data_IF_082751441969
#
_entry.id   IF_082751441969
#
_cell.length_a   1.000
_cell.length_b   1.000
_cell.length_c   1.000
_cell.angle_alpha   90.00
_cell.angle_beta   90.00
_cell.angle_gamma   90.00
#
_symmetry.space_group_name_H-M   'P 1'
#
loop_
_entity.id
_entity.type
_entity.pdbx_description
1 polymer ?
#
# COMPACT_ATOMS: atom_id res chain seq x y z
N UNK A 1 -40.78 -17.66 48.83
CA UNK A 1 -41.62 -18.46 50.21
C UNK A 1 -42.09 -19.43 50.17
N UNK A 2 -42.01 -20.40 50.90
CA UNK A 2 -41.69 -22.02 51.19
C UNK A 2 -40.51 -22.40 50.90
N UNK A 3 -39.56 -22.64 51.46
CA UNK A 3 -39.54 -23.94 52.30
C UNK A 3 -39.53 -25.57 51.93
N UNK A 4 -38.66 -26.26 52.15
CA UNK A 4 -37.73 -26.74 53.07
C UNK A 4 -37.48 -28.20 53.26
N UNK A 5 -36.35 -28.87 53.05
CA UNK A 5 -35.77 -30.14 54.24
C UNK A 5 -34.68 -30.61 54.03
N UNK A 6 -33.65 -30.97 54.86
CA UNK A 6 -32.16 -31.50 55.04
C UNK A 6 -32.33 -32.80 55.55
N UNK A 7 -31.27 -33.89 55.29
CA UNK A 7 -31.11 -34.91 56.08
C UNK A 7 -29.29 -34.87 55.67
N UNK A 8 -28.47 -35.05 56.28
CA UNK A 8 -28.08 -35.85 57.72
C UNK A 8 -28.10 -37.68 57.13
N UNK A 9 -27.14 -38.68 57.65
CA UNK A 9 -26.00 -38.76 58.22
C UNK A 9 -25.34 -40.17 57.66
N UNK A 10 -24.29 -40.08 57.82
CA UNK A 10 -22.95 -40.06 58.74
C UNK A 10 -21.58 -39.61 57.42
N UNK A 11 -20.41 -39.93 58.05
CA UNK A 11 -19.43 -39.72 58.78
C UNK A 11 -18.62 -41.38 59.51
N UNK A 12 -17.74 -41.59 59.03
CA UNK A 12 -16.38 -42.16 59.71
C UNK A 12 -14.60 -41.86 59.66
N UNK A 13 -13.99 -42.40 60.40
CA UNK A 13 -12.90 -41.86 60.48
C UNK A 13 -11.61 -43.20 60.78
N UNK A 14 -10.27 -42.68 59.93
CA UNK A 14 -8.88 -43.03 60.54
C UNK A 14 -8.69 -44.83 60.76
N UNK A 15 -7.58 -45.36 61.30
CA UNK A 15 -6.17 -44.53 60.51
C UNK A 15 -5.64 -45.56 59.04
N UNK A 16 -4.62 -44.63 58.94
CA UNK A 16 -2.79 -44.60 59.05
C UNK A 16 -2.18 -46.19 59.73
N UNK A 17 -1.39 -46.35 58.57
CA UNK A 17 -0.05 -46.50 58.83
C UNK A 17 0.92 -46.09 57.72
N UNK A 18 2.47 -45.72 58.38
CA UNK A 18 3.42 -45.01 57.84
C UNK A 18 4.65 -46.77 57.46
N UNK A 19 5.47 -46.37 55.89
CA UNK A 19 6.75 -47.14 56.38
C UNK A 19 6.99 -46.32 54.82
N UNK A 20 8.33 -46.08 55.45
CA UNK A 20 9.34 -45.42 54.62
C UNK A 20 10.21 -46.42 54.07
N UNK A 21 11.38 -46.93 52.85
CA UNK A 21 11.79 -46.15 52.12
C UNK A 21 12.53 -46.72 50.70
N UNK A 22 12.39 -46.31 49.83
CA UNK A 22 13.47 -46.48 48.83
C UNK A 22 13.17 -45.52 47.72
N UNK A 23 14.28 -45.13 47.06
CA UNK A 23 14.77 -43.89 45.71
C UNK A 23 14.20 -44.55 44.20
N UNK A 24 13.55 -44.17 43.62
CA UNK A 24 14.18 -43.63 42.29
C UNK A 24 13.26 -42.78 41.68
N UNK A 25 14.35 -41.36 40.98
CA UNK A 25 13.90 -40.20 40.24
C UNK A 25 13.55 -40.86 39.14
N UNK A 26 12.49 -39.98 38.28
CA UNK A 26 11.80 -40.43 37.40
C UNK A 26 12.28 -40.59 35.75
N UNK A 27 12.83 -41.41 34.59
CA UNK A 27 13.46 -41.56 34.12
C UNK A 27 12.18 -40.71 32.99
N UNK A 28 12.39 -39.70 32.22
CA UNK A 28 11.75 -38.37 31.82
C UNK A 28 11.02 -39.58 30.33
N UNK A 29 10.01 -39.93 30.22
CA UNK A 29 9.14 -40.32 29.05
C UNK A 29 8.52 -39.09 28.33
N UNK A 30 9.21 -38.17 28.41
CA UNK A 30 8.50 -36.61 27.62
C UNK A 30 9.99 -36.74 26.29
N UNK A 31 9.49 -37.79 25.21
CA UNK A 31 10.04 -38.28 24.78
C UNK A 31 9.40 -37.12 23.18
N UNK A 32 9.76 -35.75 23.53
CA UNK A 32 9.51 -34.36 22.62
C UNK A 32 9.02 -35.02 21.37
N UNK A 33 7.92 -34.75 21.05
CA UNK A 33 7.14 -34.53 20.05
C UNK A 33 7.27 -32.85 19.09
N UNK A 34 8.71 -32.52 18.50
CA UNK A 34 9.66 -32.14 18.66
C UNK A 34 8.93 -32.00 16.77
N UNK A 35 7.67 -31.29 16.97
CA UNK A 35 6.78 -30.43 15.75
C UNK A 35 7.84 -29.03 15.42
N UNK A 36 8.80 -29.36 14.41
CA UNK A 36 9.52 -28.63 13.84
C UNK A 36 8.37 -28.31 12.91
N UNK A 37 7.32 -27.39 13.12
CA UNK A 37 6.77 -26.83 12.34
C UNK A 37 7.43 -25.58 11.28
N UNK A 38 8.19 -26.10 10.64
CA UNK A 38 8.56 -25.45 9.41
C UNK A 38 7.75 -24.17 8.84
N UNK A 39 8.36 -23.41 10.08
CA UNK A 39 7.83 -21.76 9.53
C UNK A 39 8.73 -22.00 7.71
N UNK A 40 7.36 -21.86 7.16
CA UNK A 40 8.35 -21.71 5.58
C UNK A 40 8.18 -20.15 5.61
N UNK A 41 9.73 -19.54 5.96
CA UNK A 41 9.48 -18.40 6.27
C UNK A 41 9.54 -17.61 4.50
N UNK A 42 8.58 -17.52 4.19
CA UNK A 42 8.47 -16.77 2.74
C UNK A 42 8.87 -16.05 2.45
N UNK A 43 10.26 -15.61 2.07
CA UNK A 43 11.12 -14.77 1.75
C UNK A 43 10.43 -13.70 0.89
N UNK A 44 10.59 -12.53 1.41
CA UNK A 44 9.94 -10.99 0.26
C UNK A 44 11.17 -10.91 -0.80
N UNK A 45 11.48 -11.28 -1.84
CA UNK A 45 12.93 -10.90 -2.87
C UNK A 45 13.03 -9.69 -3.54
N UNK A 46 12.94 -8.61 -3.36
CA UNK A 46 13.20 -7.14 -4.16
C UNK A 46 14.19 -7.83 -5.20
N UNK A 47 13.63 -7.55 -6.70
CA UNK A 47 14.20 -7.06 -7.88
C UNK A 47 14.23 -5.87 -8.70
N UNK A 48 15.42 -5.11 -8.86
CA UNK A 48 15.34 -3.60 -9.61
C UNK A 48 15.22 -3.65 -10.64
N UNK A 49 14.42 -3.19 -11.93
CA UNK A 49 14.08 -3.47 -13.23
C UNK A 49 15.62 -3.30 -14.00
N UNK A 50 15.81 -3.99 -14.34
CA UNK A 50 17.18 -4.36 -15.42
C UNK A 50 17.09 -3.43 -16.26
N UNK A 51 18.08 -3.08 -16.78
CA UNK A 51 18.42 -2.12 -18.15
C UNK A 51 17.69 -2.10 -19.40
N UNK A 52 17.65 -3.24 -19.94
CA UNK A 52 16.42 -4.42 -21.05
C UNK A 52 15.18 -3.85 -20.45
N UNK A 53 14.60 -4.08 -19.12
CA UNK A 53 13.56 -3.54 -19.43
C UNK A 53 12.88 -2.49 -19.05
N UNK A 54 14.10 -1.28 -18.56
CA UNK A 54 14.10 0.28 -18.70
C UNK A 54 14.42 0.91 -20.14
N UNK A 55 14.92 0.24 -20.86
CA UNK A 55 14.93 0.86 -22.23
C UNK A 55 13.59 0.64 -22.41
N UNK A 56 13.10 -0.94 -22.86
CA UNK A 56 11.37 -1.23 -23.72
C UNK A 56 11.05 -0.28 -23.33
N UNK A 57 10.80 0.16 -21.78
CA UNK A 57 9.89 0.77 -21.12
C UNK A 57 9.67 2.35 -21.42
N UNK A 58 11.12 3.00 -21.64
CA UNK A 58 11.54 3.99 -22.12
C UNK A 58 11.19 3.90 -23.86
N UNK A 59 11.76 3.48 -24.42
CA UNK A 59 10.78 3.18 -25.76
C UNK A 59 9.34 2.77 -26.42
N UNK A 60 8.45 2.21 -25.42
CA UNK A 60 7.23 2.34 -25.35
C UNK A 60 6.70 3.47 -24.86
N UNK A 61 7.24 4.27 -23.74
CA UNK A 61 6.29 5.71 -23.64
C UNK A 61 7.31 6.68 -24.56
N UNK A 62 8.25 6.27 -25.49
CA UNK A 62 8.55 7.28 -26.75
C UNK A 62 7.65 7.31 -28.07
N UNK A 63 7.00 6.16 -28.26
CA UNK A 63 6.38 5.71 -29.06
C UNK A 63 5.04 6.36 -29.02
N UNK A 64 4.69 5.71 -27.90
CA UNK A 64 3.26 6.68 -27.52
C UNK A 64 2.88 8.02 -27.57
N UNK A 65 4.53 8.97 -27.25
CA UNK A 65 4.12 10.03 -27.20
C UNK A 65 4.67 10.68 -28.45
N UNK A 66 5.13 10.23 -29.44
CA UNK A 66 5.01 10.26 -30.84
C UNK A 66 3.54 9.82 -31.61
N UNK A 67 3.29 9.04 -31.02
CA UNK A 67 1.85 8.46 -31.93
C UNK A 67 0.78 9.38 -31.80
N UNK A 68 0.83 10.35 -30.56
CA UNK A 68 -0.11 11.15 -30.23
C UNK A 68 0.16 12.50 -30.22
N UNK A 69 1.09 13.01 -31.09
CA UNK A 69 1.79 14.01 -30.63
C UNK A 69 2.00 14.82 -29.10
N UNK A 70 2.45 14.28 -28.05
CA UNK A 70 2.30 14.50 -27.08
C UNK A 70 3.75 15.29 -27.01
N UNK A 71 3.23 16.38 -25.68
CA UNK A 71 4.84 17.19 -25.19
C UNK A 71 4.97 16.73 -23.85
N UNK A 72 6.32 16.09 -23.51
CA UNK A 72 6.57 15.82 -22.01
C UNK A 72 6.55 16.72 -20.76
N UNK A 73 6.34 17.85 -21.33
CA UNK A 73 6.29 19.22 -20.48
C UNK A 73 5.09 19.61 -20.04
N UNK A 74 4.19 19.52 -21.73
CA UNK A 74 2.65 20.04 -20.91
C UNK A 74 1.99 19.04 -20.04
N UNK A 75 2.41 18.52 -19.08
CA UNK A 75 1.33 18.07 -18.14
C UNK A 75 0.19 18.50 -17.15
N UNK A 76 -0.75 17.43 -17.72
CA UNK A 76 -2.20 18.22 -17.19
C UNK A 76 -2.56 17.24 -16.31
N UNK A 77 -3.22 17.67 -14.88
CA UNK A 77 -3.88 16.76 -13.71
C UNK A 77 -5.18 16.65 -14.36
N UNK A 78 -5.74 15.70 -14.39
CA UNK A 78 -7.53 15.34 -13.98
C UNK A 78 -7.86 15.53 -13.13
N UNK A 79 -8.78 16.48 -13.24
CA UNK A 79 -9.68 17.09 -11.39
C UNK A 79 -10.49 16.08 -11.37
N UNK A 80 -11.43 14.76 -12.22
CA UNK A 80 -12.29 14.10 -12.08
C UNK A 80 -13.41 14.78 -12.52
N UNK A 81 -14.44 14.16 -13.16
CA UNK A 81 -15.61 14.81 -13.43
C UNK A 81 -16.87 13.43 -13.42
N UNK A 82 -18.24 14.35 -14.03
CA UNK A 82 -19.22 13.00 -13.85
C UNK A 82 -19.37 12.46 -15.21
N UNK A 83 -18.11 12.33 -16.42
CA UNK A 83 -18.22 11.82 -17.33
C UNK A 83 -17.85 10.59 -17.50
N UNK A 84 -18.82 9.61 -18.16
CA UNK A 84 -18.63 8.73 -18.34
C UNK A 84 -17.19 7.83 -19.33
N UNK A 85 -16.87 8.61 -19.84
CA UNK A 85 -16.07 8.21 -20.56
C UNK A 85 -14.52 7.97 -20.17
N UNK A 86 -14.18 8.87 -19.00
CA UNK A 86 -13.23 8.83 -17.82
C UNK A 86 -13.26 8.10 -16.58
N UNK A 87 -14.25 7.09 -16.21
CA UNK A 87 -14.47 6.26 -15.27
C UNK A 87 -13.44 5.26 -15.14
N UNK A 88 -12.61 4.93 -15.99
CA UNK A 88 -11.46 4.26 -15.84
C UNK A 88 -9.72 5.27 -15.58
N UNK A 89 -10.56 6.36 -15.74
CA UNK A 89 -8.83 7.64 -15.17
C UNK A 89 -9.27 7.90 -13.60
N UNK A 90 -8.40 7.86 -13.11
CA UNK A 90 -8.16 8.05 -11.72
C UNK A 90 -8.03 9.55 -11.33
N UNK A 91 -8.57 10.30 -10.64
CA UNK A 91 -8.80 11.63 -9.90
C UNK A 91 -7.27 12.36 -9.18
N UNK A 92 -6.47 12.64 -10.12
CA UNK A 92 -5.31 13.60 -9.98
C UNK A 92 -4.36 12.55 -10.99
N UNK A 93 -4.86 11.64 -11.99
CA UNK A 93 -4.16 11.27 -13.00
C UNK A 93 -3.79 12.42 -13.90
N UNK A 94 -2.30 11.97 -14.15
CA UNK A 94 -1.38 12.81 -15.25
C UNK A 94 -2.04 12.22 -16.63
N UNK A 95 -2.22 13.55 -17.47
CA UNK A 95 -2.94 13.47 -18.61
C UNK A 95 -2.06 14.53 -19.62
N UNK A 96 -1.82 13.97 -21.06
CA UNK A 96 -1.67 15.16 -21.97
C UNK A 96 -2.10 15.43 -23.06
N UNK A 97 -2.38 16.63 -23.92
CA UNK A 97 -2.88 16.75 -24.90
C UNK A 97 -2.82 16.00 -26.33
N UNK A 98 -3.75 15.48 -26.94
CA UNK A 98 -3.27 14.60 -28.31
C UNK A 98 -3.60 16.23 -29.55
N UNK A 99 -2.08 16.39 -29.93
CA UNK A 99 -2.13 17.39 -30.88
C UNK A 99 -2.39 16.51 -32.36
N UNK A 100 -2.11 15.18 -32.33
CA UNK A 100 -2.11 14.05 -33.69
C UNK A 100 -3.74 14.57 -33.52
N UNK A 101 -4.78 14.97 -32.92
CA UNK A 101 -6.35 14.40 -32.99
C UNK A 101 -7.10 16.07 -32.60
N UNK A 102 -6.02 17.30 -32.61
CA UNK A 102 -7.06 18.32 -32.11
C UNK A 102 -8.08 19.17 -33.04
N UNK A 103 -7.48 18.52 -34.64
CA UNK A 103 -8.82 18.66 -35.74
C UNK A 103 -9.80 18.15 -35.83
N UNK A 104 -10.16 16.61 -34.89
CA UNK A 104 -11.07 15.82 -35.16
C UNK A 104 -11.79 15.72 -33.29
N UNK A 105 -11.22 16.39 -32.48
CA UNK A 105 -11.49 16.19 -30.78
C UNK A 105 -10.25 17.12 -30.33
N UNK A 106 -10.85 18.78 -30.12
CA UNK A 106 -10.13 19.48 -29.35
C UNK A 106 -10.15 19.65 -27.79
N UNK A 107 -11.07 18.81 -27.23
CA UNK A 107 -10.54 17.89 -26.14
C UNK A 107 -10.00 16.59 -26.02
N UNK A 108 -9.53 16.16 -27.08
CA UNK A 108 -8.85 14.52 -27.29
C UNK A 108 -7.49 14.75 -25.68
N UNK A 109 -7.28 13.81 -25.00
CA UNK A 109 -6.52 13.92 -23.84
C UNK A 109 -5.79 12.30 -24.03
N UNK A 110 -4.63 12.29 -23.36
CA UNK A 110 -3.89 10.59 -23.50
C UNK A 110 -3.18 10.42 -22.22
N UNK A 111 -3.82 9.62 -21.28
CA UNK A 111 -3.27 8.97 -19.79
C UNK A 111 -2.34 8.29 -20.74
N UNK A 112 -1.01 8.81 -20.16
CA UNK A 112 0.22 7.51 -20.37
C UNK A 112 1.07 7.12 -19.82
N UNK A 113 0.28 5.97 -19.13
CA UNK A 113 0.66 4.83 -18.10
C UNK A 113 2.20 4.78 -17.68
N UNK A 114 3.16 4.79 -16.82
CA UNK A 114 4.24 4.34 -16.40
C UNK A 114 4.86 3.55 -17.39
N UNK A 115 4.24 2.44 -17.42
CA UNK A 115 4.74 1.51 -18.35
C UNK A 115 4.78 1.65 -20.24
N UNK A 116 4.56 2.84 -20.59
CA UNK A 116 4.62 3.45 -21.93
C UNK A 116 3.09 3.15 -22.69
N UNK A 117 2.13 2.54 -22.22
CA UNK A 117 0.76 2.25 -22.67
C UNK A 117 -0.28 3.69 -22.16
N UNK A 118 -0.46 4.19 -23.68
CA UNK A 118 -1.72 5.28 -23.91
C UNK A 118 -2.93 4.99 -24.04
N UNK A 119 -3.69 5.68 -23.21
CA UNK A 119 -5.00 4.95 -23.19
C UNK A 119 -6.33 6.61 -23.72
N UNK A 120 -6.62 7.33 -24.71
CA UNK A 120 -7.48 8.23 -24.84
C UNK A 120 -8.82 8.15 -24.32
N UNK A 121 -9.17 9.63 -23.74
CA UNK A 121 -9.99 9.97 -23.26
C UNK A 121 -10.46 11.20 -23.60
N UNK A 122 -11.65 11.64 -23.84
CA UNK A 122 -12.30 13.12 -24.49
C UNK A 122 -12.67 13.39 -23.27
N UNK A 123 -12.35 14.79 -22.55
CA UNK A 123 -12.27 15.52 -21.51
C UNK A 123 -12.85 17.19 -21.72
N UNK A 124 -13.74 17.05 -20.88
CA UNK A 124 -14.44 18.60 -20.80
C UNK A 124 -12.98 19.44 -20.28
N UNK A 125 -12.93 20.86 -20.90
CA UNK A 125 -11.42 21.78 -20.31
C UNK A 125 -11.35 22.31 -19.17
N UNK A 126 -12.70 21.84 -18.37
CA UNK A 126 -12.95 22.41 -16.69
C UNK A 126 -12.54 21.00 -16.25
N UNK A 127 -12.12 20.06 -16.39
CA UNK A 127 -12.09 18.56 -15.84
C UNK A 127 -10.18 18.81 -15.70
N UNK A 128 -9.72 19.16 -16.36
CA UNK A 128 -8.39 19.19 -16.35
C UNK A 128 -7.32 20.60 -16.20
N UNK A 129 -6.27 20.36 -15.44
CA UNK A 129 -5.63 21.52 -15.12
C UNK A 129 -4.07 21.13 -15.45
N UNK A 130 -3.63 22.68 -15.96
CA UNK A 130 -1.99 22.06 -16.24
C UNK A 130 -1.25 22.35 -14.85
N UNK A 131 -0.22 21.17 -14.71
CA UNK A 131 0.88 20.74 -13.66
C UNK A 131 1.29 22.10 -13.07
N UNK A 132 1.75 22.81 -14.31
CA UNK A 132 2.25 24.46 -14.05
C UNK A 132 1.54 25.36 -13.20
N UNK A 133 0.52 25.19 -12.89
CA UNK A 133 -0.68 26.03 -12.06
C UNK A 133 -0.78 25.43 -10.79
N UNK A 134 -0.09 24.09 -10.53
CA UNK A 134 -0.17 23.59 -9.14
C UNK A 134 1.38 23.26 -8.83
N UNK A 135 1.39 24.01 -7.32
CA UNK A 135 2.89 24.28 -6.71
C UNK A 135 3.13 22.90 -6.29
N UNK A 136 4.66 22.72 -5.65
CA UNK A 136 4.67 20.96 -5.65
C UNK A 136 4.48 20.22 -4.33
N UNK A 137 4.70 22.05 -3.57
CA UNK A 137 4.26 21.90 -1.98
C UNK A 137 3.07 22.35 -1.59
N UNK A 138 1.86 22.55 -2.94
CA UNK A 138 1.08 22.21 -2.33
C UNK A 138 -0.27 20.64 -2.76
N UNK A 139 0.20 20.01 -1.65
CA UNK A 139 0.17 18.28 -1.43
C UNK A 139 -1.37 17.79 -1.37
N UNK A 140 -2.07 19.00 -1.20
CA UNK A 140 -3.78 18.45 -1.26
C UNK A 140 -4.22 18.38 -2.89
N UNK A 141 -3.65 19.89 -3.10
CA UNK A 141 -3.44 19.25 -4.70
C UNK A 141 -2.95 18.60 -5.54
N UNK A 142 -1.48 18.40 -4.87
CA UNK A 142 -1.05 17.41 -5.50
C UNK A 142 -1.70 15.49 -5.28
N UNK A 143 -2.37 15.18 -4.33
CA UNK A 143 -2.88 14.36 -3.78
C UNK A 143 -4.11 14.23 -3.77
N UNK A 144 -4.86 12.76 -4.14
CA UNK A 144 -6.23 12.53 -4.44
C UNK A 144 -7.23 12.66 -2.85
N UNK A 145 -8.33 12.86 -3.35
CA UNK A 145 -9.15 13.61 -2.40
C UNK A 145 -9.14 12.95 -0.98
N UNK A 146 -8.66 13.33 0.13
CA UNK A 146 -8.71 12.64 1.21
C UNK A 146 -8.01 11.91 1.60
N UNK A 147 -6.82 11.47 1.04
CA UNK A 147 -5.46 10.57 1.07
C UNK A 147 -4.83 11.36 2.71
N UNK A 148 -4.84 12.61 2.62
CA UNK A 148 -4.09 13.51 3.52
C UNK A 148 -4.38 13.60 4.50
N UNK A 149 -6.03 12.93 4.81
CA UNK A 149 -6.81 13.29 6.25
C UNK A 149 -7.01 12.39 7.03
N UNK A 150 -7.40 12.56 7.96
CA UNK A 150 -7.78 11.88 9.24
C UNK A 150 -8.74 11.13 8.88
N UNK A 151 -8.82 9.25 8.82
CA UNK A 151 -10.28 9.05 8.81
C UNK A 151 -10.93 8.92 9.74
N UNK A 152 -11.91 8.75 9.76
CA UNK A 152 -13.33 9.03 10.31
C UNK A 152 -13.10 7.67 11.82
N UNK A 153 -13.80 7.19 12.20
CA UNK A 153 -13.56 6.46 13.82
C UNK A 153 -14.07 4.55 13.33
N UNK A 154 -15.00 4.96 12.51
CA UNK A 154 -15.27 3.49 11.88
C UNK A 154 -14.65 3.28 10.52
N UNK A 155 -13.51 3.90 10.05
CA UNK A 155 -13.16 3.32 9.03
C UNK A 155 -11.93 2.11 9.57
N UNK A 156 -12.01 1.62 7.87
CA UNK A 156 -11.14 0.35 8.28
C UNK A 156 -9.45 0.33 8.34
N UNK A 157 -8.75 0.88 7.85
CA UNK A 157 -7.77 1.63 9.00
C UNK A 157 -7.15 1.41 10.39
N UNK A 158 -7.95 2.54 10.91
CA UNK A 158 -8.22 2.80 12.50
C UNK A 158 -8.42 1.49 12.70
N UNK A 159 -9.70 0.42 12.58
CA UNK A 159 -9.79 -0.88 12.85
C UNK A 159 -8.60 -1.60 13.22
N UNK A 160 -8.03 -1.53 11.67
CA UNK A 160 -7.11 -2.37 11.73
C UNK A 160 -5.57 -1.68 12.68
N UNK A 161 -5.62 -1.04 13.17
CA UNK A 161 -3.93 -0.29 13.45
C UNK A 161 -4.47 0.00 15.02
N UNK A 162 -5.70 0.09 15.35
CA UNK A 162 -6.42 0.32 16.95
C UNK A 162 -5.26 1.58 17.61
N UNK A 163 -4.50 1.72 18.21
CA UNK A 163 -4.09 2.42 19.12
C UNK A 163 -2.51 3.17 18.71
N UNK A 164 -2.49 2.13 17.20
CA UNK A 164 -0.94 2.54 16.43
C UNK A 164 -1.58 3.19 15.39
N UNK A 165 -2.91 4.01 15.10
CA UNK A 165 -3.38 4.53 13.79
C UNK A 165 -2.64 5.90 13.93
N UNK A 166 -2.93 6.59 15.03
CA UNK A 166 -1.87 7.48 14.98
C UNK A 166 -0.31 8.29 14.78
N UNK A 167 -0.29 6.61 14.49
CA UNK A 167 1.47 6.49 14.14
C UNK A 167 1.67 5.98 12.76
N UNK A 168 0.78 5.41 12.39
CA UNK A 168 0.25 5.36 10.72
C UNK A 168 0.18 5.73 10.12
N UNK A 169 -1.07 6.82 10.37
CA UNK A 169 -0.98 8.48 9.95
C UNK A 169 0.08 9.61 9.73
N UNK A 170 0.65 9.77 10.64
CA UNK A 170 1.86 10.58 10.54
C UNK A 170 3.00 9.93 9.30
N UNK A 171 3.29 8.63 9.18
CA UNK A 171 3.81 7.75 8.93
C UNK A 171 3.73 7.85 7.24
N UNK A 172 2.14 7.12 7.48
CA UNK A 172 1.51 7.61 5.85
C UNK A 172 1.43 9.16 5.48
N UNK A 173 1.34 10.35 6.01
CA UNK A 173 1.53 11.66 5.12
C UNK A 173 2.69 12.06 5.23
N UNK A 174 4.00 11.89 5.74
CA UNK A 174 5.31 11.70 5.43
C UNK A 174 5.39 10.98 4.62
N UNK A 175 5.36 9.66 4.38
CA UNK A 175 5.53 8.97 3.16
C UNK A 175 5.06 9.98 1.80
N UNK A 176 3.79 10.50 1.50
CA UNK A 176 2.65 10.92 0.48
C UNK A 176 3.71 12.44 0.03
N UNK A 177 4.29 12.86 1.20
CA UNK A 177 5.19 14.21 0.98
C UNK A 177 6.41 14.15 0.27
N UNK A 178 7.04 13.00 0.90
CA UNK A 178 8.44 12.77 -0.01
C UNK A 178 8.24 12.35 -1.49
N UNK A 179 7.24 11.57 -1.53
CA UNK A 179 6.87 11.76 -2.78
C UNK A 179 6.76 12.54 -3.72
N UNK A 180 5.94 13.21 -2.98
CA UNK A 180 5.80 14.57 -4.16
C UNK A 180 6.61 15.43 -3.75
N UNK A 181 7.67 15.68 -3.10
CA UNK A 181 8.59 16.17 -2.94
C UNK A 181 10.00 15.76 -3.64
N UNK A 182 10.06 14.67 -3.45
CA UNK A 182 10.76 14.59 -4.60
C UNK A 182 10.51 14.20 -6.19
N UNK A 183 11.34 13.79 -7.34
CA UNK A 183 10.80 13.99 -8.60
C UNK A 183 10.68 12.63 -9.30
N UNK A 184 10.09 11.56 -8.23
CA UNK A 184 9.70 10.38 -8.89
C UNK A 184 8.19 10.31 -9.26
N UNK A 185 7.45 11.37 -8.48
CA UNK A 185 5.77 11.46 -8.90
C UNK A 185 5.45 12.69 -8.88
N UNK A 186 4.42 13.36 -10.45
CA UNK A 186 3.86 14.81 -10.03
C UNK A 186 3.29 14.51 -9.48
N UNK A 187 2.33 13.47 -8.92
CA UNK A 187 0.80 13.39 -7.81
C UNK A 187 0.64 12.02 -7.61
N UNK A 188 -0.07 12.05 -6.53
CA UNK A 188 -0.33 10.69 -5.85
C UNK A 188 -1.55 10.16 -5.60
N UNK A 189 -2.54 9.49 -6.04
CA UNK A 189 -3.27 8.31 -5.97
C UNK A 189 -3.88 7.94 -4.73
N UNK A 190 -3.13 7.22 -4.19
CA UNK A 190 -2.94 6.18 -3.05
C UNK A 190 -1.75 5.93 -2.29
N UNK A 191 -2.17 5.42 -0.73
CA UNK A 191 -1.01 5.54 -0.03
C UNK A 191 -0.97 4.84 1.04
N UNK A 192 -0.83 3.21 1.30
CA UNK A 192 -0.93 2.69 2.67
C UNK A 192 -0.01 1.87 2.82
N UNK A 193 0.06 1.19 4.02
CA UNK A 193 1.45 0.23 4.07
C UNK A 193 0.38 -0.73 4.40
N UNK A 194 1.38 -2.34 4.23
CA UNK A 194 1.57 -3.55 3.99
C UNK A 194 1.89 -4.58 5.03
N UNK A 195 1.68 -5.23 6.03
CA UNK A 195 2.70 -6.09 6.62
C UNK A 195 2.29 -7.60 6.30
N UNK A 196 3.75 -8.18 5.41
CA UNK A 196 3.80 -9.67 4.64
C UNK A 196 4.74 -10.56 4.73
N UNK A 197 5.11 -11.45 5.49
CA UNK A 197 6.01 -11.76 5.81
C UNK A 197 7.30 -11.71 6.96
N UNK A 198 6.46 -10.99 7.84
CA UNK A 198 7.46 -10.02 8.65
C UNK A 198 7.50 -8.77 8.70
N UNK A 199 8.13 -8.79 7.02
CA UNK A 199 8.54 -7.43 6.64
C UNK A 199 7.58 -6.18 6.30
N UNK A 200 7.23 -5.06 6.57
CA UNK A 200 6.03 -4.09 6.74
C UNK A 200 6.62 -2.72 5.79
N UNK A 201 5.96 -2.44 4.60
CA UNK A 201 6.37 -1.58 3.55
C UNK A 201 5.41 -0.47 3.99
N UNK A 202 5.42 0.39 3.04
CA UNK A 202 3.98 1.72 2.48
C UNK A 202 4.29 1.21 1.13
N UNK A 203 3.65 1.09 0.47
CA UNK A 203 2.87 1.79 -1.15
C UNK A 203 2.37 2.50 -1.45
N UNK A 204 2.45 3.68 -2.33
CA UNK A 204 1.82 4.19 -2.75
C UNK A 204 1.84 3.90 -4.24
N UNK A 205 0.39 4.52 -5.33
CA UNK A 205 0.52 4.75 -6.98
C UNK A 205 0.08 6.30 -7.20
N UNK A 206 0.92 6.42 -7.97
CA UNK A 206 0.75 7.57 -8.69
C UNK A 206 -0.02 7.96 -9.58
N UNK A 207 0.50 9.14 -10.71
CA UNK A 207 -0.52 9.74 -11.31
C UNK A 207 -0.87 9.13 -12.21
N UNK A 208 0.19 8.74 -12.80
CA UNK A 208 1.08 8.15 -14.32
C UNK A 208 0.65 6.44 -13.76
N UNK A 209 0.80 6.29 -12.95
CA UNK A 209 0.20 4.80 -12.39
C UNK A 209 1.97 3.69 -12.30
N UNK A 210 2.46 4.82 -12.57
CA UNK A 210 4.30 4.05 -11.05
C UNK A 210 3.51 3.53 -9.74
N UNK A 211 4.18 2.29 -8.69
CA UNK A 211 3.92 2.16 -7.90
C UNK A 211 5.45 2.48 -7.21
N UNK A 212 5.14 3.16 -6.29
CA UNK A 212 6.34 3.71 -4.95
C UNK A 212 6.31 3.00 -4.07
N UNK A 213 7.28 2.30 -2.99
CA UNK A 213 7.31 1.56 -1.86
C UNK A 213 8.53 1.78 -1.35
N UNK A 214 8.23 1.93 0.20
CA UNK A 214 9.52 1.90 0.85
C UNK A 214 9.18 1.33 2.24
N UNK A 215 10.18 0.51 2.78
CA UNK A 215 9.96 -0.17 3.95
C UNK A 215 9.67 1.11 5.13
N UNK A 216 8.79 0.29 6.06
CA UNK A 216 8.55 0.96 7.04
C UNK A 216 9.26 1.96 8.27
N UNK A 217 10.87 1.71 8.81
CA UNK A 217 11.29 2.33 9.02
C UNK A 217 12.41 3.08 8.36
N UNK A 218 12.71 3.35 7.31
CA UNK A 218 13.49 3.84 6.17
C UNK A 218 12.29 5.39 5.90
N UNK A 219 10.89 4.73 6.20
CA UNK A 219 9.76 6.01 6.02
C UNK A 219 9.97 7.05 7.47
N UNK A 220 10.15 6.40 8.59
CA UNK A 220 9.84 6.86 9.91
C UNK A 220 11.56 7.35 10.30
N UNK A 221 12.57 7.17 9.74
CA UNK A 221 13.27 7.53 9.99
C UNK A 221 14.60 8.67 8.99
N UNK A 222 13.33 9.24 7.76
CA UNK A 222 13.32 10.45 7.15
C UNK A 222 14.38 10.07 5.69
N UNK A 223 14.68 8.65 5.42
CA UNK A 223 15.10 8.97 4.16
C UNK A 223 14.13 8.85 2.85
N UNK A 224 14.98 9.58 1.95
CA UNK A 224 13.93 9.57 0.52
C UNK A 224 13.87 7.88 -0.47
N UNK A 225 12.29 8.07 -0.45
CA UNK A 225 12.25 7.04 -1.42
C UNK A 225 13.13 6.70 -3.10
N UNK A 226 13.31 5.58 -3.03
CA UNK A 226 14.21 5.37 -4.29
C UNK A 226 13.74 5.42 -5.25
N UNK A 227 14.37 5.86 -6.65
CA UNK A 227 13.93 6.36 -7.78
C UNK A 227 14.07 5.15 -8.97
N UNK A 228 14.55 3.51 -8.07
CA UNK A 228 14.61 2.62 -9.14
C UNK A 228 13.42 1.70 -8.26
N UNK A 229 12.66 1.18 -9.75
CA UNK A 229 11.84 0.26 -9.68
C UNK A 229 12.29 -1.12 -9.30
N UNK A 230 11.33 -1.69 -8.15
CA UNK A 230 11.52 -2.66 -7.47
C UNK A 230 10.37 -3.76 -8.00
N UNK A 231 10.58 -4.63 -8.37
CA UNK A 231 9.17 -5.62 -8.08
C UNK A 231 9.48 -6.54 -6.52
N UNK A 232 8.70 -6.62 -6.18
CA UNK A 232 8.57 -7.51 -4.51
C UNK A 232 7.84 -8.58 -4.77
N UNK A 233 8.58 -9.63 -4.57
CA UNK A 233 7.81 -11.06 -5.27
C UNK A 233 8.26 -12.11 -3.91
N UNK A 234 7.19 -13.11 -3.13
CA UNK A 234 7.18 -13.80 -2.20
C UNK A 234 7.73 -15.23 -3.18
N UNK A 235 8.88 -15.23 -2.32
CA UNK A 235 9.11 -17.06 -2.09
C UNK A 235 8.10 -18.04 -1.45
N UNK A 236 8.03 -19.02 -2.01
CA UNK A 236 7.45 -19.94 -1.32
C UNK A 236 8.53 -21.40 -1.23
N UNK A 237 9.29 -21.61 0.25
CA UNK A 237 9.84 -22.84 -0.58
C UNK A 237 9.06 -24.34 0.32
#
# INVERSE_FOLDING_TARGET
MIESKKSHVASRKVPVVFSLTALFTPLALAAGALFFVAQCESALIEKSETAAQRQKRMDQRALTFAAFHLKPEEKLIYLGGADAQADQLWQKSIVYRSYALTESDPNAYVFVSFNGRGAKFTLPPSTVKPLSEVAKDDYQQRSATGLLAREPENASARRYYGDKYEEYYRQKVAFVKKIIDSDICDTVLSADAYTLAGSSWFSASCGDGQEVTQDVEDVRQGETPSPEIKEKFLLRE
#
